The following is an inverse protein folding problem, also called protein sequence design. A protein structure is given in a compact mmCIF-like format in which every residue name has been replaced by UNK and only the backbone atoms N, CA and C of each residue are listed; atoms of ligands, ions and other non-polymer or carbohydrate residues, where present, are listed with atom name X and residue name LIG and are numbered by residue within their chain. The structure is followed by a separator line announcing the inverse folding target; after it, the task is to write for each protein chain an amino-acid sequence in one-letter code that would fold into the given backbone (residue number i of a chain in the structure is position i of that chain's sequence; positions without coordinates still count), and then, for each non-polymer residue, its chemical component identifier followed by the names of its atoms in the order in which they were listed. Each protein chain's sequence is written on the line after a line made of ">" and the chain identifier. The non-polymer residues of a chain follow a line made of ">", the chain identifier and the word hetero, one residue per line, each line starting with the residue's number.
data_IF_196500267082
#
_entry.id   IF_196500267082
#
_cell.length_a   1.000
_cell.length_b   1.000
_cell.length_c   1.000
_cell.angle_alpha   90.00
_cell.angle_beta   90.00
_cell.angle_gamma   90.00
#
_symmetry.space_group_name_H-M   'P 1'
#
loop_
_entity.id
_entity.type
_entity.pdbx_description
1 polymer ?
#
# COMPACT_ATOMS: atom_id res chain seq x y z
N UNK A 1 -5.10 -11.06 -12.94
CA UNK A 1 -6.23 -11.26 -12.71
C UNK A 1 -6.80 -12.73 -11.72
N UNK A 2 -8.16 -12.69 -11.13
CA UNK A 2 -8.41 -13.64 -10.09
C UNK A 2 -8.81 -14.68 -11.57
N UNK A 3 -9.20 -15.90 -10.84
CA UNK A 3 -10.15 -16.70 -11.71
C UNK A 3 -11.25 -16.69 -11.06
N UNK A 4 -12.52 -17.39 -12.09
CA UNK A 4 -13.69 -16.99 -11.92
C UNK A 4 -14.34 -17.97 -10.68
N UNK A 5 -13.70 -18.93 -10.67
CA UNK A 5 -13.86 -19.85 -9.46
C UNK A 5 -13.58 -19.16 -8.23
N UNK A 6 -12.66 -18.39 -8.21
CA UNK A 6 -12.09 -17.24 -6.84
C UNK A 6 -13.27 -15.83 -6.65
N UNK A 7 -13.87 -15.76 -7.32
CA UNK A 7 -14.73 -14.40 -7.07
C UNK A 7 -15.83 -14.32 -6.12
N UNK A 8 -15.93 -15.89 -5.89
CA UNK A 8 -16.64 -15.60 -4.41
C UNK A 8 -16.14 -15.40 -3.32
N UNK A 9 -14.89 -15.64 -3.51
CA UNK A 9 -13.86 -15.47 -2.25
C UNK A 9 -13.45 -13.81 -1.96
N UNK A 10 -14.04 -13.28 -2.86
CA UNK A 10 -13.50 -12.32 -2.67
C UNK A 10 -14.27 -10.93 -1.43
N UNK A 11 -13.95 -10.37 -0.62
CA UNK A 11 -14.71 -9.26 0.30
C UNK A 11 -14.94 -8.04 -0.62
N UNK A 12 -15.95 -7.19 -0.73
CA UNK A 12 -16.70 -6.39 -1.34
C UNK A 12 -16.09 -5.27 -0.42
N UNK A 13 -15.48 -4.73 -1.46
CA UNK A 13 -15.23 -3.24 -1.17
C UNK A 13 -16.41 -2.23 -0.88
N UNK A 14 -16.07 -1.67 0.32
CA UNK A 14 -17.37 -1.10 1.02
C UNK A 14 -16.47 0.69 0.52
N UNK A 15 -17.69 1.70 -0.06
CA UNK A 15 -16.65 3.06 -0.28
C UNK A 15 -17.15 3.79 1.51
N UNK A 16 -16.30 4.86 0.91
CA UNK A 16 -16.21 5.62 2.22
C UNK A 16 -17.50 6.90 1.88
N UNK A 17 -18.21 6.67 2.35
CA UNK A 17 -19.55 7.47 2.18
C UNK A 17 -19.65 8.62 3.45
N UNK A 18 -18.75 8.71 3.98
CA UNK A 18 -18.52 10.00 4.43
C UNK A 18 -18.74 12.00 3.76
N UNK A 19 -18.61 13.00 3.97
CA UNK A 19 -18.21 13.83 3.61
C UNK A 19 -16.87 14.28 3.01
N UNK A 20 -15.65 13.76 3.67
CA UNK A 20 -14.41 13.64 3.47
C UNK A 20 -13.89 13.01 2.06
N UNK A 21 -15.10 12.22 1.22
CA UNK A 21 -15.13 11.39 0.26
C UNK A 21 -14.64 12.24 -0.98
N UNK A 22 -14.76 13.81 -0.73
CA UNK A 22 -14.66 14.78 -2.17
C UNK A 22 -13.24 14.89 -1.89
N UNK A 23 -11.82 14.41 -1.68
CA UNK A 23 -10.84 14.83 -1.54
C UNK A 23 -10.25 15.44 -2.51
N UNK A 24 -10.99 14.42 -3.81
CA UNK A 24 -10.66 14.67 -5.49
C UNK A 24 -11.32 15.76 -6.02
N UNK A 25 -12.27 15.95 -6.01
CA UNK A 25 -13.59 16.70 -6.03
C UNK A 25 -12.75 18.24 -6.85
N UNK A 26 -12.05 18.69 -5.52
CA UNK A 26 -11.75 19.60 -6.01
C UNK A 26 -10.47 20.30 -6.42
N UNK A 27 -9.49 19.17 -7.18
CA UNK A 27 -8.65 19.27 -8.03
C UNK A 27 -8.38 20.05 -9.24
N UNK A 28 -7.68 21.19 -9.54
CA UNK A 28 -7.68 21.52 -10.50
C UNK A 28 -7.38 20.37 -11.61
N UNK A 29 -8.16 20.36 -13.13
CA UNK A 29 -7.93 19.44 -13.44
C UNK A 29 -6.84 18.84 -15.02
N UNK A 30 -6.30 20.13 -14.84
CA UNK A 30 -4.68 20.47 -15.41
C UNK A 30 -3.75 19.45 -14.74
N UNK A 31 -3.81 19.75 -13.39
CA UNK A 31 -3.23 18.92 -12.45
C UNK A 31 -2.39 17.72 -12.77
N UNK A 32 -1.40 17.21 -11.98
CA UNK A 32 -1.09 15.97 -12.12
C UNK A 32 -2.13 14.68 -11.65
N UNK A 33 -2.21 15.15 -10.10
CA UNK A 33 -2.95 14.96 -9.55
C UNK A 33 -4.36 14.00 -10.06
N UNK A 34 -5.34 15.02 -10.68
CA UNK A 34 -6.15 15.11 -11.31
C UNK A 34 -6.67 13.85 -12.70
N UNK A 35 -5.15 14.23 -13.21
CA UNK A 35 -4.77 13.50 -14.57
C UNK A 35 -4.56 11.93 -14.00
N UNK A 36 -3.88 11.60 -13.11
CA UNK A 36 -3.88 10.47 -12.40
C UNK A 36 -5.40 9.78 -11.61
N UNK A 37 -5.60 10.56 -11.08
CA UNK A 37 -6.76 9.76 -10.28
C UNK A 37 -8.32 10.49 -10.29
N UNK A 38 -8.31 11.57 -11.70
CA UNK A 38 -9.87 11.70 -12.01
C UNK A 38 -10.32 10.91 -13.17
N UNK A 39 -9.75 9.65 -13.68
CA UNK A 39 -10.37 8.38 -14.74
C UNK A 39 -11.28 8.13 -13.85
N UNK A 40 -12.01 7.87 -12.80
CA UNK A 40 -13.16 7.00 -12.06
C UNK A 40 -13.04 5.65 -11.79
N UNK A 41 -11.87 5.14 -12.27
CA UNK A 41 -11.21 3.75 -12.34
C UNK A 41 -11.11 3.17 -10.86
N UNK A 42 -11.43 3.72 -9.72
CA UNK A 42 -11.28 3.27 -8.24
C UNK A 42 -12.26 3.47 -7.92
N UNK A 43 -13.62 3.26 -8.21
CA UNK A 43 -14.46 3.71 -7.32
C UNK A 43 -15.13 1.99 -7.20
N UNK A 44 -15.80 1.80 -5.57
CA UNK A 44 -15.86 0.66 -5.49
C UNK A 44 -16.72 -0.19 -6.33
N UNK A 45 -18.11 0.62 -7.23
CA UNK A 45 -18.43 -0.67 -7.76
C UNK A 45 -17.57 -0.72 -8.71
N UNK A 46 -16.74 0.15 -9.60
CA UNK A 46 -15.74 -1.12 -10.56
C UNK A 46 -15.08 -1.71 -10.00
N UNK A 47 -14.43 -1.47 -9.10
CA UNK A 47 -13.37 -2.63 -7.94
C UNK A 47 -14.42 -3.74 -7.87
N UNK A 48 -15.49 -4.05 -7.64
CA UNK A 48 -16.23 -4.74 -6.72
C UNK A 48 -16.68 -5.81 -8.18
N UNK A 49 -16.54 -5.19 -9.57
CA UNK A 49 -17.21 -5.81 -10.77
C UNK A 49 -16.43 -7.25 -11.03
N UNK A 50 -16.83 -8.35 -11.61
CA UNK A 50 -16.14 -9.15 -11.96
C UNK A 50 -15.20 -9.50 -12.93
N UNK A 51 -15.33 -8.19 -13.98
CA UNK A 51 -14.53 -7.61 -15.30
C UNK A 51 -13.22 -6.49 -14.93
N UNK A 52 -13.11 -5.94 -13.64
CA UNK A 52 -11.88 -5.55 -13.02
C UNK A 52 -11.17 -6.76 -12.20
N UNK A 53 -12.18 -7.50 -11.21
CA UNK A 53 -11.38 -8.33 -10.57
C UNK A 53 -10.67 -9.74 -11.29
N UNK A 54 -11.14 -9.72 -12.46
CA UNK A 54 -10.22 -10.44 -13.68
C UNK A 54 -9.81 -10.15 -14.23
N UNK A 55 -9.59 -8.58 -14.88
CA UNK A 55 -8.63 -8.05 -15.66
C UNK A 55 -6.69 -8.15 -14.32
N UNK A 56 -5.72 -7.52 -15.50
CA UNK A 56 -4.68 -7.59 -15.07
C UNK A 56 -4.11 -6.08 -14.77
N UNK A 57 -4.16 -5.52 -13.73
CA UNK A 57 -3.86 -3.98 -13.47
C UNK A 57 -3.41 -4.05 -12.47
N UNK A 58 -1.80 -4.34 -12.68
CA UNK A 58 -0.68 -4.81 -11.65
C UNK A 58 -0.41 -3.22 -10.73
N UNK A 59 -0.99 -2.18 -10.96
CA UNK A 59 -0.98 -1.09 -10.54
C UNK A 59 -2.11 -1.21 -9.15
N UNK A 60 -3.18 -1.63 -9.23
CA UNK A 60 -4.08 -1.19 -8.42
C UNK A 60 -4.87 -2.85 -7.87
N UNK A 61 -5.13 -3.38 -8.66
CA UNK A 61 -6.15 -4.80 -8.48
C UNK A 61 -5.51 -6.11 -7.78
N UNK A 62 -4.61 -5.86 -6.92
CA UNK A 62 -3.90 -7.17 -6.38
C UNK A 62 -4.66 -7.50 -5.04
N UNK A 63 -5.06 -8.95 -5.20
CA UNK A 63 -5.81 -9.17 -4.37
C UNK A 63 -5.12 -10.41 -3.56
N UNK A 64 -5.78 -10.20 -2.45
CA UNK A 64 -5.35 -11.02 -1.26
C UNK A 64 -5.74 -10.71 -0.19
N UNK A 65 -4.78 -10.98 1.60
CA UNK A 65 -5.40 -11.19 3.01
C UNK A 65 -3.93 -10.48 3.31
N UNK A 66 -4.15 -9.37 4.53
CA UNK A 66 -3.03 -9.47 5.40
C UNK A 66 -1.80 -10.41 5.54
N UNK A 67 -2.63 -11.96 5.87
CA UNK A 67 -1.48 -12.80 6.05
C UNK A 67 -0.70 -12.89 4.87
N UNK A 68 -1.47 -12.89 3.59
CA UNK A 68 -1.03 -13.51 2.37
C UNK A 68 0.30 -12.25 2.04
N UNK A 69 -0.16 -11.25 1.96
CA UNK A 69 1.14 -10.15 1.85
C UNK A 69 2.03 -9.85 3.05
N UNK A 70 1.61 -10.02 3.82
CA UNK A 70 2.94 -10.27 5.00
C UNK A 70 3.62 -11.43 4.51
N UNK A 71 3.36 -12.41 3.93
CA UNK A 71 3.86 -13.92 3.94
C UNK A 71 5.22 -13.65 2.63
N UNK A 72 4.57 -12.50 1.69
CA UNK A 72 5.31 -12.42 0.60
C UNK A 72 6.59 -11.07 1.17
N UNK A 73 5.89 -10.21 1.69
CA UNK A 73 6.82 -9.08 2.26
C UNK A 73 7.91 -9.37 3.11
N UNK A 74 7.68 -10.42 4.28
CA UNK A 74 8.50 -10.73 5.15
C UNK A 74 10.13 -10.73 4.61
N UNK A 75 10.10 -11.37 3.21
CA UNK A 75 11.66 -11.64 3.08
C UNK A 75 12.52 -10.56 2.62
N UNK A 76 11.65 -9.26 2.24
CA UNK A 76 12.53 -8.03 2.28
C UNK A 76 12.90 -7.60 3.56
N UNK A 77 12.75 -7.72 4.80
CA UNK A 77 12.87 -7.74 6.30
C UNK A 77 13.84 -8.65 6.75
N UNK A 78 13.83 -9.86 6.10
CA UNK A 78 14.48 -11.00 6.89
C UNK A 78 15.57 -11.79 5.80
N UNK A 79 16.18 -10.65 5.10
CA UNK A 79 17.69 -10.86 4.36
C UNK A 79 17.18 -12.08 3.36
N UNK A 80 15.85 -11.81 2.68
CA UNK A 80 15.56 -12.61 1.55
C UNK A 80 14.59 -14.24 1.83
N UNK A 81 14.98 -14.12 3.30
CA UNK A 81 13.73 -15.10 3.92
C UNK A 81 12.37 -15.19 4.15
N UNK A 82 11.69 -15.57 3.49
CA UNK A 82 9.96 -15.93 3.90
C UNK A 82 9.64 -16.65 4.53
N UNK A 83 9.50 -17.03 5.91
CA UNK A 83 9.42 -18.09 6.62
C UNK A 83 10.33 -19.08 6.73
N UNK A 84 10.03 -20.15 5.92
CA UNK A 84 10.63 -21.30 5.45
C UNK A 84 11.50 -21.40 4.19
N UNK A 85 11.51 -20.55 3.45
CA UNK A 85 11.25 -20.12 2.04
C UNK A 85 12.64 -19.11 1.59
N UNK A 86 13.29 -19.12 0.88
CA UNK A 86 14.40 -18.26 0.71
C UNK A 86 13.63 -17.54 -0.77
N UNK A 87 13.00 -16.67 -0.59
CA UNK A 87 12.40 -15.99 -2.25
C UNK A 87 13.57 -15.18 -2.80
N UNK A 88 14.63 -14.48 -2.14
CA UNK A 88 15.39 -13.74 -2.44
C UNK A 88 16.60 -13.84 -2.01
N UNK A 89 18.12 -13.58 -2.78
CA UNK A 89 19.21 -13.81 -2.27
C UNK A 89 19.51 -12.11 -0.90
N UNK A 90 20.11 -12.06 0.27
CA UNK A 90 20.43 -11.22 0.89
C UNK A 90 20.43 -9.58 0.51
N UNK A 91 21.55 -9.87 -0.63
CA UNK A 91 21.46 -8.86 -1.11
C UNK A 91 20.36 -8.31 -2.44
N UNK A 92 19.95 -9.54 -2.81
CA UNK A 92 18.44 -8.88 -3.81
C UNK A 92 17.19 -8.51 -2.77
N UNK A 93 17.60 -8.68 -1.23
CA UNK A 93 16.62 -7.60 -0.38
C UNK A 93 16.92 -6.90 -0.35
N UNK A 94 18.35 -6.55 0.47
CA UNK A 94 19.35 -5.16 -0.13
C UNK A 94 18.76 -4.39 -0.88
N UNK A 95 18.95 -4.71 -2.04
CA UNK A 95 18.76 -3.89 -3.61
C UNK A 95 17.28 -3.41 -3.18
N UNK A 96 16.56 -4.19 -2.56
CA UNK A 96 14.85 -3.50 -2.70
C UNK A 96 15.19 -2.34 -1.95
N UNK A 97 16.29 -1.75 -1.23
CA UNK A 97 16.33 -0.42 -0.11
C UNK A 97 16.69 0.22 -0.54
N UNK A 98 17.50 0.27 -1.92
CA UNK A 98 18.12 1.35 -2.19
C UNK A 98 17.42 2.55 -2.90
N UNK A 99 17.94 3.43 -2.58
CA UNK A 99 17.07 4.93 -2.80
C UNK A 99 17.47 4.83 -4.21
N UNK A 100 16.48 5.27 -5.01
CA UNK A 100 16.48 5.67 -6.25
C UNK A 100 16.03 7.22 -6.32
N UNK A 101 14.94 7.43 -6.42
CA UNK A 101 14.23 9.09 -6.07
C UNK A 101 14.74 9.43 -4.36
N UNK A 102 14.63 10.61 -4.29
CA UNK A 102 14.62 11.93 -3.10
C UNK A 102 14.03 13.12 -3.71
N UNK A 103 13.06 13.46 -3.55
CA UNK A 103 11.95 14.52 -4.05
C UNK A 103 10.89 14.74 -3.97
N UNK A 104 10.46 16.06 -3.98
CA UNK A 104 8.84 15.92 -4.28
C UNK A 104 7.99 15.75 -5.27
N UNK A 105 7.04 14.55 -4.82
CA UNK A 105 6.38 14.01 -5.59
C UNK A 105 5.20 14.97 -6.31
N UNK A 106 5.34 14.99 -7.90
CA UNK A 106 4.20 15.86 -8.47
C UNK A 106 2.76 15.50 -8.34
N UNK A 107 2.41 14.19 -8.25
CA UNK A 107 1.35 13.42 -8.14
C UNK A 107 0.60 13.64 -6.63
N UNK A 108 1.53 12.96 -5.57
CA UNK A 108 1.17 13.59 -4.27
C UNK A 108 1.22 14.62 -3.43
N UNK A 109 2.18 15.41 -4.60
CA UNK A 109 1.97 16.90 -3.60
C UNK A 109 2.86 17.19 -2.59
N UNK A 110 3.72 15.87 -2.38
CA UNK A 110 4.68 16.09 -0.78
C UNK A 110 6.14 15.31 -0.94
N UNK A 111 7.22 15.79 -0.30
CA UNK A 111 8.68 15.33 -0.45
C UNK A 111 8.76 13.70 -0.10
N UNK A 112 9.09 12.87 -1.07
CA UNK A 112 9.47 11.43 -0.57
C UNK A 112 10.39 10.71 -1.28
N UNK A 113 11.11 9.42 -0.60
CA UNK A 113 12.31 8.86 -0.56
C UNK A 113 11.85 7.82 -1.58
N UNK A 114 11.88 7.13 -2.69
CA UNK A 114 11.67 6.07 -3.10
C UNK A 114 12.49 5.23 -3.18
N UNK A 115 12.66 3.93 -2.35
CA UNK A 115 13.53 2.46 -2.98
C UNK A 115 12.19 1.53 -4.14
N UNK A 116 13.19 0.80 -4.50
CA UNK A 116 12.73 -0.10 -5.12
C UNK A 116 11.04 -0.81 -5.31
N UNK A 117 10.08 0.45 -5.32
CA UNK A 117 8.08 0.04 -4.94
C UNK A 117 7.75 0.49 -3.65
N UNK A 118 8.80 1.01 -3.11
CA UNK A 118 8.01 1.92 -1.34
C UNK A 118 8.87 2.67 -1.57
N UNK A 119 8.59 3.29 -0.51
CA UNK A 119 8.80 4.63 0.50
C UNK A 119 9.60 4.44 1.41
N UNK A 120 10.30 5.34 2.06
CA UNK A 120 11.30 5.17 3.43
C UNK A 120 10.03 6.19 4.25
N UNK A 121 9.94 5.94 5.35
CA UNK A 121 9.09 6.27 6.36
C UNK A 121 9.19 7.95 6.85
N UNK A 122 8.97 8.97 6.31
CA UNK A 122 8.65 10.19 6.74
C UNK A 122 7.72 10.52 7.53
N UNK A 123 7.59 12.33 7.70
CA UNK A 123 7.02 12.89 9.09
C UNK A 123 5.52 13.70 8.43
N UNK A 124 5.41 12.99 6.73
CA UNK A 124 3.94 13.67 6.47
C UNK A 124 3.03 12.85 6.39
N UNK A 125 3.35 11.48 6.42
CA UNK A 125 2.83 10.18 6.76
C UNK A 125 3.20 9.26 7.51
N UNK A 126 3.03 9.64 9.26
CA UNK A 126 3.62 8.61 10.22
C UNK A 126 2.70 7.12 10.10
N UNK A 127 2.71 6.51 8.87
CA UNK A 127 2.97 4.67 9.13
C UNK A 127 4.01 4.05 9.97
N UNK A 128 4.88 4.58 9.93
CA UNK A 128 6.00 3.59 11.05
C UNK A 128 7.15 4.67 11.84
N UNK A 129 7.00 4.38 13.21
CA UNK A 129 8.05 4.90 13.55
C UNK A 129 9.08 5.44 13.44
N UNK A 130 9.61 3.76 12.31
CA UNK A 130 11.18 3.71 11.70
C UNK A 130 11.20 4.37 10.69
N UNK A 131 11.99 5.42 10.83
CA UNK A 131 11.84 6.01 9.24
C UNK A 131 13.22 5.52 8.36
N UNK A 132 13.87 4.72 8.58
CA UNK A 132 14.87 3.37 7.85
C UNK A 132 13.84 2.50 7.54
N UNK A 133 12.55 2.07 7.92
CA UNK A 133 11.92 1.07 7.34
C UNK A 133 11.05 1.54 6.04
N UNK A 134 10.94 0.84 4.60
CA UNK A 134 10.22 1.05 3.62
C UNK A 134 8.73 0.16 3.77
N UNK A 135 7.65 0.93 3.32
CA UNK A 135 6.15 0.76 3.13
C UNK A 135 5.79 1.26 2.15
N UNK A 136 4.50 0.88 1.97
CA UNK A 136 3.59 1.51 0.88
C UNK A 136 2.04 1.34 1.25
N UNK A 137 0.99 2.09 1.03
CA UNK A 137 -0.33 2.17 1.54
C UNK A 137 -1.02 2.48 -0.25
N UNK A 138 -2.48 1.93 0.02
CA UNK A 138 -3.51 1.98 -0.66
C UNK A 138 -4.21 2.98 -0.62
N UNK A 139 -5.13 3.52 -2.06
CA UNK A 139 -6.26 4.54 -1.95
C UNK A 139 -7.35 3.65 -0.87
N UNK A 140 -7.63 4.33 0.50
CA UNK A 140 -9.01 3.83 0.75
C UNK A 140 -8.12 2.81 2.59
N UNK A 141 -6.61 2.78 2.62
CA UNK A 141 -5.88 2.92 3.71
C UNK A 141 -5.27 1.13 3.82
N UNK A 142 -5.52 0.26 2.58
CA UNK A 142 -4.47 -0.89 2.48
C UNK A 142 -3.09 -0.30 2.83
N UNK A 143 -2.17 -1.04 3.93
CA UNK A 143 -0.43 -0.53 4.22
C UNK A 143 0.18 -2.24 4.17
N UNK A 144 1.54 -1.99 3.73
CA UNK A 144 2.55 -2.73 4.39
C UNK A 144 3.66 -1.84 4.79
N UNK A 145 4.16 -2.49 5.59
CA UNK A 145 5.83 -1.88 6.63
C UNK A 145 6.57 -3.19 6.62
N UNK A 146 7.71 -2.77 6.09
CA UNK A 146 8.61 -3.71 6.53
C UNK A 146 9.78 -2.86 6.85
N UNK A 147 9.80 -3.69 8.02
CA UNK A 147 11.07 -2.94 9.08
C UNK A 147 12.50 -4.10 8.74
N UNK A 148 13.80 -3.99 8.13
CA UNK A 148 14.30 -4.98 8.30
C UNK A 148 15.41 -4.98 9.50
N UNK A 149 15.67 -3.35 10.42
CA UNK A 149 16.43 -3.43 11.53
C UNK A 149 15.41 -4.39 12.70
N UNK A 150 14.08 -4.07 13.09
CA UNK A 150 13.53 -4.98 13.45
C UNK A 150 12.96 -6.39 13.28
N UNK A 151 13.39 -6.87 12.06
CA UNK A 151 13.15 -7.95 10.95
C UNK A 151 11.89 -8.03 11.47
N UNK A 152 11.29 -7.38 10.99
CA UNK A 152 9.77 -7.03 11.15
C UNK A 152 8.69 -6.57 9.92
N UNK A 153 7.82 -6.86 9.50
CA UNK A 153 6.36 -7.51 8.76
C UNK A 153 5.71 -7.43 8.91
N UNK A 154 4.98 -5.96 8.81
CA UNK A 154 3.12 -5.02 9.04
C UNK A 154 2.32 -5.28 7.97
N UNK A 155 0.99 -5.62 7.64
CA UNK A 155 0.31 -5.41 6.96
C UNK A 155 -0.79 -5.55 7.48
N UNK A 156 -1.80 -4.12 7.20
CA UNK A 156 -3.07 -4.13 7.42
C UNK A 156 -3.97 -3.99 6.24
N UNK A 157 -4.91 -4.79 5.45
CA UNK A 157 -6.06 -4.71 4.45
C UNK A 157 -7.13 -4.64 4.59
N UNK A 158 -7.80 -3.39 4.06
CA UNK A 158 -9.25 -2.98 4.60
C UNK A 158 -10.39 -3.44 3.30
N UNK A 159 -10.97 -3.09 3.39
CA UNK A 159 -12.49 -3.73 2.53
C UNK A 159 -13.15 -2.57 2.92
N UNK A 160 -13.56 -1.44 3.94
CA UNK A 160 -14.09 -0.57 3.98
C UNK A 160 -13.21 0.42 3.58
N UNK A 161 -13.27 1.68 2.49
CA UNK A 161 -12.24 2.60 2.17
C UNK A 161 -12.70 3.66 2.65
N UNK A 162 -11.12 4.49 2.69
CA UNK A 162 -11.42 6.17 3.79
C UNK A 162 -10.77 6.75 2.41
N UNK A 163 -11.46 7.77 3.01
CA UNK A 163 -10.64 8.82 2.09
C UNK A 163 -9.50 9.83 2.15
N UNK A 164 -8.27 8.40 1.43
CA UNK A 164 -7.16 8.79 2.49
C UNK A 164 -6.30 8.01 1.06
N UNK A 165 -5.57 8.34 0.47
CA UNK A 165 -4.74 8.32 -0.75
C UNK A 165 -3.52 7.49 -0.35
N UNK A 166 -2.86 7.38 1.12
CA UNK A 166 -1.57 6.68 1.16
C UNK A 166 -2.02 5.88 2.74
N UNK A 167 -2.54 5.18 3.18
CA UNK A 167 -3.30 4.14 4.31
C UNK A 167 -3.80 5.20 5.29
N UNK A 168 -4.35 5.16 6.75
CA UNK A 168 -5.00 5.98 6.92
C UNK A 168 -4.86 5.14 9.06
N UNK A 169 -5.04 6.39 9.48
CA UNK A 169 -4.96 6.44 11.17
C UNK A 169 -5.67 4.42 11.69
N UNK A 170 -6.45 3.65 11.07
CA UNK A 170 -6.59 2.66 11.18
C UNK A 170 -4.97 1.50 11.04
N UNK A 171 -4.10 1.90 10.31
CA UNK A 171 -3.24 1.49 9.94
C UNK A 171 -2.45 1.78 10.71
N UNK A 172 -2.35 2.81 10.61
CA UNK A 172 -1.17 3.84 11.55
C UNK A 172 -0.91 3.52 12.32
N UNK A 173 -2.38 3.41 13.45
CA UNK A 173 -2.49 3.23 15.06
C UNK A 173 -1.95 1.99 15.23
N UNK A 174 -2.21 0.74 14.28
CA UNK A 174 -2.31 -0.75 14.80
C UNK A 174 -0.46 -0.67 14.76
N UNK A 175 -0.15 -0.15 13.67
CA UNK A 175 1.85 -0.30 12.95
C UNK A 175 2.15 0.21 14.18
N UNK A 176 2.04 1.97 14.70
CA UNK A 176 2.60 2.40 16.15
C UNK A 176 2.57 1.30 17.40
N UNK A 177 1.00 0.76 17.48
CA UNK A 177 1.47 0.11 18.73
C UNK A 177 2.07 -1.20 18.68
N UNK A 178 2.67 -1.97 17.55
CA UNK A 178 3.49 -2.68 17.40
C UNK A 178 4.34 -2.36 17.58
N UNK A 179 5.16 -1.10 17.14
CA UNK A 179 6.55 -0.68 17.36
C UNK A 179 6.79 -0.45 19.10
N UNK A 180 5.44 0.33 19.94
CA UNK A 180 5.46 0.30 20.96
C UNK A 180 5.57 -1.35 21.75
N UNK A 181 5.46 -2.11 21.58
CA UNK A 181 5.28 -3.72 21.98
C UNK A 181 6.68 -4.15 21.71
N UNK A 182 7.39 -3.65 20.66
CA UNK A 182 8.28 -4.05 20.20
C UNK A 182 10.06 -3.99 21.18
#
# INVERSE_FOLDING_TARGET
>A
GLLEQDLSRVAEILQDTSADASAFANLDPESMTAKVFGGGGSSGDVANSAAWRQAEIPAINGHGNARSVVRAQSALANDGLAFDTQLLSAEGAEKSREVLLESMDLVLMFPVKFAMGYAYGNDFIPITPNKNAIWWAGLGGSTCVIDQENRTCFSYVMNQMKASMLGDERSGSLSRTLYEAM
#
